data_IF_027424227119
#
_entry.id   IF_027424227119
#
_cell.length_a   1.000
_cell.length_b   1.000
_cell.length_c   1.000
_cell.angle_alpha   90.00
_cell.angle_beta   90.00
_cell.angle_gamma   90.00
#
_symmetry.space_group_name_H-M   'P 1'
#
loop_
_entity.id
_entity.type
_entity.pdbx_description
1 polymer ?
#
# COMPACT_ATOMS: atom_id res chain seq x y z
N UNK A 1 8.90 -7.79 -13.66
CA UNK A 1 9.73 -8.15 -12.36
C UNK A 1 10.71 -9.16 -13.25
N UNK A 2 10.48 -10.26 -13.83
CA UNK A 2 11.63 -10.89 -13.82
C UNK A 2 12.93 -10.62 -15.00
N UNK A 3 12.31 -9.90 -15.84
CA UNK A 3 13.60 -9.38 -16.70
C UNK A 3 14.05 -7.67 -15.71
N UNK A 4 13.94 -7.01 -14.87
CA UNK A 4 14.28 -6.51 -13.92
C UNK A 4 15.37 -7.27 -12.84
N UNK A 5 14.89 -8.07 -13.00
CA UNK A 5 16.22 -9.12 -11.75
C UNK A 5 17.08 -9.85 -12.28
N UNK A 6 17.12 -9.49 -13.60
CA UNK A 6 18.17 -9.88 -14.63
C UNK A 6 19.38 -9.17 -14.84
N UNK A 7 19.13 -7.85 -14.13
CA UNK A 7 19.43 -6.63 -14.44
C UNK A 7 20.44 -6.29 -13.30
N UNK A 8 22.36 -6.12 -13.62
CA UNK A 8 23.07 -5.91 -12.23
C UNK A 8 23.13 -4.88 -11.75
N UNK A 9 22.44 -3.78 -11.90
CA UNK A 9 21.93 -2.33 -11.21
C UNK A 9 21.02 -2.73 -10.38
N UNK A 10 19.80 -3.89 -10.03
CA UNK A 10 18.85 -4.61 -9.94
C UNK A 10 18.88 -5.24 -8.43
N UNK A 11 20.23 -6.10 -8.87
CA UNK A 11 20.72 -6.86 -7.64
C UNK A 11 22.10 -6.43 -7.05
N UNK A 12 22.27 -5.72 -7.44
CA UNK A 12 23.31 -4.49 -6.09
C UNK A 12 22.39 -3.82 -5.41
N UNK A 13 21.40 -2.77 -5.85
CA UNK A 13 20.41 -2.47 -5.27
C UNK A 13 19.54 -3.20 -4.22
N UNK A 14 19.41 -4.38 -4.66
CA UNK A 14 18.80 -5.16 -3.67
C UNK A 14 19.63 -5.65 -2.08
N UNK A 15 20.75 -6.22 -2.67
CA UNK A 15 21.63 -6.28 -1.55
C UNK A 15 22.14 -5.29 -1.13
N UNK A 16 22.29 -4.20 -1.59
CA UNK A 16 22.39 -2.71 -0.37
C UNK A 16 21.49 -1.97 0.34
N UNK A 17 20.28 -2.40 -0.06
CA UNK A 17 18.85 -2.20 0.93
C UNK A 17 18.98 -2.91 1.85
N UNK A 18 19.56 -4.73 1.71
CA UNK A 18 19.26 -5.24 3.20
C UNK A 18 20.33 -5.08 4.10
N UNK A 19 21.44 -5.02 3.22
CA UNK A 19 22.80 -3.85 4.20
C UNK A 19 22.28 -2.88 4.93
N UNK A 20 21.78 -1.94 4.66
CA UNK A 20 21.46 -0.62 5.03
C UNK A 20 20.44 -0.71 5.82
N UNK A 21 18.98 -1.11 5.56
CA UNK A 21 18.40 -1.39 6.70
C UNK A 21 18.22 -2.66 7.19
N UNK A 22 18.81 -3.52 7.01
CA UNK A 22 18.80 -5.15 7.62
C UNK A 22 17.62 -5.89 7.40
N UNK A 23 18.00 -7.36 7.65
CA UNK A 23 17.20 -8.41 7.04
C UNK A 23 15.66 -8.14 7.35
N UNK A 24 14.91 -7.41 8.21
CA UNK A 24 13.76 -7.54 9.16
C UNK A 24 12.85 -6.43 8.62
N UNK A 25 13.84 -5.14 8.58
CA UNK A 25 13.20 -3.85 8.37
C UNK A 25 12.40 -3.96 6.40
N UNK A 26 11.30 -3.33 6.90
CA UNK A 26 10.37 -3.06 5.64
C UNK A 26 10.89 -2.44 4.27
N UNK A 27 11.74 -1.31 4.36
CA UNK A 27 12.41 -0.96 3.41
C UNK A 27 13.54 -2.36 2.49
N UNK A 28 13.97 -2.78 3.64
CA UNK A 28 14.54 -3.78 2.61
C UNK A 28 14.27 -4.82 1.48
N UNK A 29 13.09 -4.56 1.44
CA UNK A 29 12.49 -5.81 1.11
C UNK A 29 11.76 -4.35 -0.52
N UNK A 30 11.52 -5.68 -1.71
CA UNK A 30 11.26 -4.92 -2.90
C UNK A 30 9.61 -5.04 -2.92
N UNK A 31 8.71 -3.22 -2.71
CA UNK A 31 7.38 -3.45 -2.77
C UNK A 31 6.95 -3.81 -3.71
N UNK A 32 7.30 -4.39 -4.91
CA UNK A 32 6.87 -4.98 -6.26
C UNK A 32 6.80 -6.34 -6.08
N UNK A 33 7.60 -6.92 -5.60
CA UNK A 33 7.85 -8.08 -5.14
C UNK A 33 8.91 -8.96 -5.69
N UNK A 34 9.42 -9.72 -5.36
CA UNK A 34 10.53 -10.91 -5.91
C UNK A 34 9.58 -11.91 -7.04
N UNK A 35 10.43 -12.15 -7.99
CA UNK A 35 9.42 -13.61 -9.32
C UNK A 35 9.24 -14.81 -8.35
N UNK A 36 10.67 -14.71 -7.52
CA UNK A 36 9.57 -16.13 -6.43
C UNK A 36 8.50 -15.54 -5.40
N UNK A 37 8.45 -14.56 -4.52
CA UNK A 37 7.69 -14.56 -3.57
C UNK A 37 6.34 -14.53 -4.46
N UNK A 38 6.00 -13.34 -5.32
CA UNK A 38 4.80 -13.19 -6.14
C UNK A 38 4.39 -14.41 -7.11
N UNK A 39 5.53 -15.87 -7.26
CA UNK A 39 4.47 -17.06 -7.79
C UNK A 39 3.70 -17.75 -6.88
N UNK A 40 4.30 -17.33 -5.49
CA UNK A 40 3.86 -18.47 -4.02
C UNK A 40 2.42 -17.46 -3.31
N UNK A 41 2.61 -16.04 -3.79
CA UNK A 41 1.14 -15.08 -3.36
C UNK A 41 0.21 -15.83 -3.28
N UNK A 42 -0.86 -16.05 -2.33
CA UNK A 42 -2.23 -16.58 -2.83
C UNK A 42 -3.49 -15.22 -2.82
N UNK A 43 -4.36 -15.39 -3.31
CA UNK A 43 -5.42 -14.51 -3.38
C UNK A 43 -5.72 -14.51 -2.23
N UNK A 44 -6.13 -15.23 -0.79
CA UNK A 44 -6.26 -15.07 0.41
C UNK A 44 -5.74 -13.81 1.07
N UNK A 45 -4.23 -14.16 1.48
CA UNK A 45 -3.20 -13.30 1.44
C UNK A 45 -3.38 -11.65 1.21
N UNK A 46 -3.26 -11.70 -0.41
CA UNK A 46 -3.68 -10.53 -0.63
C UNK A 46 -5.11 -9.66 -0.71
N UNK A 47 -6.38 -10.28 0.00
CA UNK A 47 -7.34 -10.00 0.25
C UNK A 47 -6.90 -9.49 2.20
N UNK A 48 -6.23 -10.29 1.88
CA UNK A 48 -6.19 -10.04 4.21
C UNK A 48 -5.34 -8.91 4.18
N UNK A 49 -3.90 -8.79 2.94
CA UNK A 49 -3.57 -7.23 3.00
C UNK A 49 -4.39 -6.38 2.61
N UNK A 50 -5.20 -6.54 1.59
CA UNK A 50 -5.68 -5.26 1.55
C UNK A 50 -6.89 -4.66 2.52
N UNK A 51 -7.47 -5.73 3.40
CA UNK A 51 -8.68 -5.40 4.13
C UNK A 51 -7.58 -4.63 5.82
N UNK A 52 -6.47 -5.31 5.71
CA UNK A 52 -5.61 -5.00 7.27
C UNK A 52 -5.23 -3.50 6.45
N UNK A 53 -4.40 -2.94 5.49
CA UNK A 53 -4.25 -1.67 5.12
C UNK A 53 -4.34 -0.94 4.53
N UNK A 54 -5.56 -1.58 3.49
CA UNK A 54 -7.15 -0.26 3.07
C UNK A 54 -7.99 0.14 3.56
N UNK A 55 -7.76 0.49 4.73
CA UNK A 55 -9.15 1.35 5.44
C UNK A 55 -9.49 2.77 4.85
N UNK A 56 -10.61 3.50 5.16
CA UNK A 56 -10.32 4.56 5.44
C UNK A 56 -9.98 5.49 6.26
N UNK A 57 -10.02 4.57 7.19
CA UNK A 57 -9.58 5.36 8.53
C UNK A 57 -8.07 5.44 8.54
N UNK A 58 -7.40 4.42 7.90
CA UNK A 58 -6.06 3.93 7.86
C UNK A 58 -5.55 5.31 6.17
N UNK A 59 -6.30 5.64 5.45
CA UNK A 59 -5.87 6.38 3.85
C UNK A 59 -5.75 7.74 4.41
N UNK A 60 -5.29 8.40 4.68
CA UNK A 60 -4.84 9.75 3.85
C UNK A 60 -5.29 10.15 2.30
N UNK A 61 -5.72 11.08 1.65
CA UNK A 61 -5.51 11.22 0.23
C UNK A 61 -5.19 12.52 -0.68
N UNK A 62 -4.22 12.27 -0.84
CA UNK A 62 -4.06 13.65 -1.77
C UNK A 62 -4.49 13.27 -3.37
N UNK A 63 -4.81 14.42 -3.82
CA UNK A 63 -5.62 14.71 -5.45
C UNK A 63 -4.84 15.73 -5.78
N UNK A 64 -4.59 15.18 -7.58
CA UNK A 64 -4.40 16.10 -8.51
C UNK A 64 -5.53 16.26 -9.20
N UNK A 65 -6.21 17.43 -9.31
CA UNK A 65 -7.39 17.83 -10.38
C UNK A 65 -6.58 18.76 -11.41
N UNK A 66 -7.28 18.39 -12.84
CA UNK A 66 -6.87 18.75 -13.85
C UNK A 66 -7.40 20.40 -13.90
N UNK A 67 -7.12 21.11 -14.75
CA UNK A 67 -7.52 22.41 -14.60
C UNK A 67 -8.67 22.53 -15.75
N UNK A 68 -9.08 21.30 -16.40
CA UNK A 68 -10.17 20.68 -17.78
C UNK A 68 -11.30 19.97 -16.96
N UNK A 69 -11.46 20.43 -15.15
CA UNK A 69 -12.39 19.49 -14.59
C UNK A 69 -12.77 20.73 -13.20
N UNK A 70 -13.87 20.26 -13.50
CA UNK A 70 -14.73 20.90 -12.21
C UNK A 70 -14.05 20.48 -10.84
N UNK A 71 -13.78 21.55 -9.73
CA UNK A 71 -12.95 21.33 -8.45
C UNK A 71 -14.28 20.93 -7.52
N UNK A 72 -15.12 21.57 -8.21
CA UNK A 72 -16.40 21.53 -6.77
C UNK A 72 -17.33 19.66 -7.41
N UNK A 73 -17.36 19.55 -8.78
CA UNK A 73 -18.32 18.60 -8.93
C UNK A 73 -17.08 17.51 -8.92
N UNK A 74 -15.84 17.53 -9.05
CA UNK A 74 -14.89 16.46 -8.82
C UNK A 74 -15.02 15.91 -7.19
N UNK A 75 -14.72 17.29 -5.84
CA UNK A 75 -15.15 16.32 -4.62
C UNK A 75 -16.68 16.19 -4.34
N UNK A 76 -17.70 16.43 -5.17
CA UNK A 76 -18.98 15.98 -4.95
C UNK A 76 -18.97 14.99 -5.17
N UNK A 77 -18.39 14.31 -6.15
CA UNK A 77 -18.41 12.93 -6.36
C UNK A 77 -17.45 11.87 -5.68
N UNK A 78 -16.63 12.65 -5.32
CA UNK A 78 -15.24 11.46 -4.72
C UNK A 78 -16.22 11.50 -2.97
N UNK A 79 -16.91 12.35 -2.38
CA UNK A 79 -17.73 12.63 -1.45
C UNK A 79 -19.06 11.86 -1.30
N UNK A 80 -19.67 11.64 -2.37
CA UNK A 80 -20.40 10.59 -2.73
C UNK A 80 -19.88 9.38 -2.47
N UNK A 81 -19.10 9.14 -3.10
CA UNK A 81 -18.18 7.95 -3.10
C UNK A 81 -17.87 7.34 -1.83
N UNK A 82 -16.79 8.44 -1.09
CA UNK A 82 -16.52 7.82 0.17
C UNK A 82 -17.47 7.83 1.54
N UNK A 83 -18.50 8.25 1.15
CA UNK A 83 -20.01 8.08 2.25
C UNK A 83 -20.51 6.65 1.88
N UNK A 84 -20.41 6.52 0.34
CA UNK A 84 -21.03 5.00 -0.06
C UNK A 84 -19.84 3.72 0.77
N UNK A 85 -19.08 4.08 0.33
CA UNK A 85 -18.02 3.18 0.72
C UNK A 85 -17.64 3.19 2.63
N UNK A 86 -17.96 4.35 3.37
CA UNK A 86 -17.89 4.41 4.69
C UNK A 86 -19.36 3.73 5.25
N UNK A 87 -20.25 3.86 4.76
CA UNK A 87 -21.58 3.09 5.09
C UNK A 87 -21.38 1.42 4.95
N UNK A 88 -20.73 1.23 3.99
CA UNK A 88 -20.62 -0.28 3.52
C UNK A 88 -19.51 -0.82 4.90
N UNK A 89 -18.37 0.34 5.02
CA UNK A 89 -17.64 -0.21 6.05
C UNK A 89 -18.11 -0.05 7.54
N UNK A 90 -18.91 0.32 7.60
CA UNK A 90 -19.27 0.83 9.30
C UNK A 90 -19.62 -0.61 10.01
N UNK A 91 -20.69 -1.20 8.45
CA UNK A 91 -21.19 -3.15 8.67
C UNK A 91 -20.28 -3.78 9.25
N UNK A 92 -18.56 -3.44 9.58
CA UNK A 92 -17.86 -4.62 9.48
C UNK A 92 -17.02 -3.62 10.63
N UNK A 93 -17.38 -3.27 11.26
CA UNK A 93 -15.62 -2.52 12.16
C UNK A 93 -15.61 -3.70 13.53
N UNK A 94 -14.05 -3.97 13.76
CA UNK A 94 -13.88 -4.62 14.78
C UNK A 94 -12.16 -3.47 14.59
N UNK A 95 -11.76 -2.67 15.98
CA UNK A 95 -10.99 -1.87 16.36
C UNK A 95 -9.19 -2.13 15.50
N UNK A 96 -8.77 -1.01 15.75
CA UNK A 96 -7.51 -0.76 15.56
C UNK A 96 -6.00 -1.59 15.68
N UNK A 97 -4.83 -1.86 15.04
CA UNK A 97 -3.61 -2.97 14.67
C UNK A 97 -2.63 -2.42 15.01
N UNK A 98 -2.09 -0.99 15.40
CA UNK A 98 -1.07 -0.44 15.07
C UNK A 98 -0.63 0.23 16.67
N UNK A 99 -0.07 0.34 17.75
CA UNK A 99 0.68 1.29 18.15
C UNK A 99 1.85 1.60 17.46
N UNK A 100 1.91 3.16 17.64
CA UNK A 100 2.56 3.96 16.77
C UNK A 100 4.31 3.91 17.60
N UNK A 101 4.54 2.97 18.36
CA UNK A 101 5.32 3.63 19.25
C UNK A 101 6.95 2.61 18.33
N UNK A 102 7.08 1.49 17.51
CA UNK A 102 8.63 1.66 16.63
C UNK A 102 8.70 2.20 15.65
N UNK A 103 8.02 3.74 15.22
CA UNK A 103 8.60 4.32 13.90
C UNK A 103 9.74 5.18 14.53
N UNK A 104 10.50 5.41 15.92
CA UNK A 104 11.83 5.90 15.94
C UNK A 104 12.42 4.97 17.03
N UNK A 105 13.08 4.00 16.40
CA UNK A 105 14.30 3.46 17.54
C UNK A 105 15.42 2.93 16.53
#
# INVERSE_FOLDING_TARGET
>A
MVGTFERANQLVFQVLNKRMFGDAHSLAFEAGGTPEAIRALGPDEIRQFHATWYSLSNMGMVLCISNRCSTVDTLSAISDMLNRSAAAAATAITSPKIPVEHLFQ
#
